data_IF_760651676398
#
_entry.id   IF_760651676398
#
_cell.length_a   1.000
_cell.length_b   1.000
_cell.length_c   1.000
_cell.angle_alpha   90.00
_cell.angle_beta   90.00
_cell.angle_gamma   90.00
#
_symmetry.space_group_name_H-M   'P 1'
#
loop_
_entity.id
_entity.type
_entity.pdbx_description
1 polymer ?
#
# COMPACT_ATOMS: atom_id res chain seq x y z
N UNK A 1 -19.09 -8.33 26.00
CA UNK A 1 -17.75 -9.40 25.91
C UNK A 1 -16.99 -9.56 27.03
N UNK A 2 -16.67 -10.97 27.02
CA UNK A 2 -16.01 -11.63 28.04
C UNK A 2 -14.52 -11.75 27.53
N UNK A 3 -13.80 -10.69 28.96
CA UNK A 3 -12.15 -10.68 28.83
C UNK A 3 -11.48 -11.95 29.47
N UNK A 4 -10.57 -12.23 29.34
CA UNK A 4 -9.65 -13.10 29.58
C UNK A 4 -8.72 -12.88 30.27
N UNK A 5 -7.94 -13.19 31.35
CA UNK A 5 -6.87 -12.74 32.49
C UNK A 5 -5.66 -12.40 31.54
N UNK A 6 -5.35 -12.21 30.81
CA UNK A 6 -4.27 -12.64 29.58
C UNK A 6 -4.40 -11.31 29.01
N UNK A 7 -5.77 -10.89 28.64
CA UNK A 7 -6.64 -9.98 27.59
C UNK A 7 -6.23 -8.77 28.30
N UNK A 8 -6.79 -8.67 29.55
CA UNK A 8 -6.69 -7.62 30.72
C UNK A 8 -5.60 -7.54 30.65
N UNK A 9 -4.31 -7.67 30.92
CA UNK A 9 -3.08 -7.57 31.69
C UNK A 9 -2.42 -7.17 30.50
N UNK A 10 -2.86 -7.52 29.25
CA UNK A 10 -1.66 -7.12 28.03
C UNK A 10 -2.95 -5.39 27.53
N UNK A 11 -3.98 -5.45 27.90
CA UNK A 11 -4.69 -4.08 27.63
C UNK A 11 -4.08 -3.60 29.20
N UNK A 12 -4.20 -3.38 29.93
CA UNK A 12 -3.76 -2.84 30.85
C UNK A 12 -2.05 -2.01 30.61
N UNK A 13 -1.36 -2.56 30.10
CA UNK A 13 0.67 -2.54 29.49
C UNK A 13 0.28 -1.54 28.73
N UNK A 14 -0.84 -1.57 27.80
CA UNK A 14 -0.89 -0.80 26.03
C UNK A 14 -1.83 -0.03 26.97
N UNK A 15 -2.74 0.71 27.90
CA UNK A 15 -3.39 1.92 27.79
C UNK A 15 -2.32 2.88 29.24
N UNK A 16 -1.09 2.27 29.51
CA UNK A 16 -0.32 2.79 30.48
C UNK A 16 0.77 1.92 30.38
N UNK A 17 1.38 2.15 29.21
CA UNK A 17 2.98 1.83 28.99
C UNK A 17 4.15 2.28 29.95
N UNK A 18 5.42 1.06 30.19
CA UNK A 18 6.15 1.54 31.42
C UNK A 18 6.72 2.68 31.02
N UNK A 19 7.04 4.11 31.53
CA UNK A 19 7.63 4.88 31.33
C UNK A 19 7.18 6.13 30.58
N UNK A 20 5.54 5.64 29.88
CA UNK A 20 5.10 6.41 29.06
C UNK A 20 5.45 6.39 27.17
N UNK A 21 6.40 5.28 27.56
CA UNK A 21 6.82 5.01 25.89
C UNK A 21 5.98 3.83 24.86
N UNK A 22 6.70 4.00 23.43
CA UNK A 22 6.04 3.28 22.45
C UNK A 22 6.50 1.50 23.49
N UNK A 23 5.24 0.83 23.14
CA UNK A 23 5.69 -0.58 23.78
C UNK A 23 4.81 -1.21 22.26
N UNK A 24 5.27 -2.85 22.29
CA UNK A 24 5.11 -3.50 21.23
C UNK A 24 4.49 -4.65 21.91
N UNK A 25 3.35 -5.23 22.03
CA UNK A 25 2.86 -6.47 22.34
C UNK A 25 3.05 -7.80 21.52
N UNK A 26 3.13 -9.12 22.09
CA UNK A 26 3.39 -9.98 21.32
C UNK A 26 2.28 -11.13 21.53
N UNK A 27 1.11 -11.42 21.10
CA UNK A 27 0.34 -12.18 21.58
C UNK A 27 0.24 -13.67 20.47
N UNK A 28 0.20 -15.10 20.70
CA UNK A 28 0.01 -15.79 19.75
C UNK A 28 -1.56 -15.93 19.01
N UNK A 29 -1.68 -16.23 17.76
CA UNK A 29 -3.09 -16.06 16.56
C UNK A 29 -4.00 -16.84 17.50
N UNK A 30 -5.20 -15.81 17.13
CA UNK A 30 -6.75 -16.28 17.89
C UNK A 30 -6.93 -16.26 19.29
N UNK A 31 -6.07 -15.69 20.04
CA UNK A 31 -5.76 -15.06 21.62
C UNK A 31 -6.97 -13.63 21.61
N UNK A 32 -7.75 -13.22 20.53
CA UNK A 32 -8.10 -12.35 20.13
C UNK A 32 -8.09 -10.61 20.61
N UNK A 33 -6.54 -10.66 19.85
CA UNK A 33 -5.51 -9.27 19.84
C UNK A 33 -6.74 -7.73 19.33
N UNK A 34 -6.92 -8.17 17.57
CA UNK A 34 -7.83 -7.68 17.09
C UNK A 34 -9.44 -7.57 17.50
N UNK A 35 -9.91 -8.75 18.02
CA UNK A 35 -11.74 -8.95 18.37
C UNK A 35 -11.59 -8.23 19.98
N UNK A 36 -11.10 -8.19 21.01
CA UNK A 36 -11.04 -7.77 22.25
C UNK A 36 -10.44 -6.63 22.80
N UNK A 37 -8.52 -7.14 22.29
CA UNK A 37 -7.82 -6.40 23.41
C UNK A 37 -7.68 -4.48 22.57
N UNK A 38 -7.46 -4.97 20.85
CA UNK A 38 -7.89 -3.55 20.30
C UNK A 38 -8.81 -2.64 20.59
N UNK A 39 -10.13 -2.95 20.78
CA UNK A 39 -11.52 -2.71 21.14
C UNK A 39 -11.42 -2.14 22.43
N UNK A 40 -10.95 -2.36 23.24
CA UNK A 40 -10.79 -2.35 24.56
C UNK A 40 -10.12 -1.06 25.14
N UNK A 41 -8.63 -1.56 24.74
CA UNK A 41 -7.83 -0.20 24.93
C UNK A 41 -8.72 1.19 23.84
N UNK A 42 -9.14 0.63 22.71
CA UNK A 42 -9.23 1.96 22.05
C UNK A 42 -10.43 3.09 22.63
N UNK A 43 -11.11 2.02 23.48
CA UNK A 43 -12.14 2.60 23.90
C UNK A 43 -12.01 3.14 25.14
N UNK A 44 -11.39 2.60 25.98
CA UNK A 44 -10.48 3.47 27.61
C UNK A 44 -9.44 5.01 26.59
N UNK A 45 -8.88 4.51 26.62
CA UNK A 45 -8.19 5.99 25.57
C UNK A 45 -9.13 6.63 25.28
N UNK A 46 -10.20 6.76 24.19
CA UNK A 46 -10.79 7.61 23.96
C UNK A 46 -11.95 8.27 25.16
N UNK A 47 -11.76 7.74 25.87
CA UNK A 47 -12.96 8.31 27.19
C UNK A 47 -12.37 8.53 28.07
N UNK A 48 -10.76 9.09 27.82
CA UNK A 48 -9.82 9.51 28.60
C UNK A 48 -10.03 11.29 27.67
N UNK A 49 -10.30 11.45 26.93
CA UNK A 49 -10.17 12.53 25.65
C UNK A 49 -8.53 13.08 26.16
N UNK A 50 -7.72 12.30 25.80
CA UNK A 50 -6.53 13.37 26.28
C UNK A 50 -5.82 13.35 25.04
N UNK A 51 -5.77 13.08 23.79
CA UNK A 51 -5.60 12.62 22.36
C UNK A 51 -6.56 11.78 21.67
N UNK A 52 -6.53 12.43 19.74
CA UNK A 52 -6.57 11.44 19.13
C UNK A 52 -6.73 9.92 19.22
N UNK A 53 -7.59 9.16 19.28
CA UNK A 53 -7.21 7.45 19.28
C UNK A 53 -7.30 6.84 18.15
N UNK A 54 -6.54 6.46 17.30
CA UNK A 54 -6.26 6.08 16.17
C UNK A 54 -5.67 4.55 16.09
N UNK A 55 -6.87 3.99 15.74
CA UNK A 55 -6.34 2.22 15.07
C UNK A 55 -6.21 2.16 13.67
N UNK A 56 -4.72 1.86 13.51
CA UNK A 56 -4.32 1.68 12.20
C UNK A 56 -4.26 0.03 12.18
N UNK A 57 -4.57 0.11 11.15
CA UNK A 57 -4.70 -1.24 10.23
C UNK A 57 -4.20 -1.23 8.54
N UNK A 58 -4.08 -2.36 8.07
CA UNK A 58 -3.65 -2.71 6.98
C UNK A 58 -4.84 -2.70 6.38
N UNK A 59 -4.84 -2.25 4.76
CA UNK A 59 -5.69 -2.36 3.76
C UNK A 59 -6.48 -3.55 3.74
N UNK A 60 -6.39 -4.79 3.27
CA UNK A 60 -7.32 -6.00 3.77
C UNK A 60 -7.93 -6.12 4.92
N UNK A 61 -7.33 -5.79 6.19
CA UNK A 61 -7.93 -5.73 7.68
C UNK A 61 -9.21 -4.53 7.91
N UNK A 62 -8.87 -3.71 7.29
CA UNK A 62 -9.89 -2.22 7.65
C UNK A 62 -10.99 -2.67 7.49
N UNK A 63 -11.83 -3.27 6.60
CA UNK A 63 -13.09 -3.60 7.02
C UNK A 63 -13.59 -4.29 8.06
N UNK A 64 -12.71 -5.51 7.65
CA UNK A 64 -13.30 -6.43 9.05
C UNK A 64 -12.97 -5.50 10.60
N UNK A 65 -12.13 -4.63 10.53
CA UNK A 65 -11.71 -4.36 11.58
C UNK A 65 -12.70 -3.24 11.99
N UNK A 66 -13.29 -2.23 11.05
CA UNK A 66 -14.43 -1.03 10.95
C UNK A 66 -15.47 -2.21 11.49
N UNK A 67 -16.24 -3.25 10.91
CA UNK A 67 -17.10 -4.12 11.98
C UNK A 67 -16.89 -4.11 13.09
N UNK A 68 -15.86 -4.90 13.44
CA UNK A 68 -15.61 -5.54 14.92
C UNK A 68 -15.45 -4.25 16.24
N UNK A 69 -14.83 -3.06 15.42
CA UNK A 69 -15.27 -1.94 16.60
C UNK A 69 -16.36 -1.41 16.49
N UNK A 70 -17.25 -1.42 15.58
CA UNK A 70 -18.74 -1.00 15.13
C UNK A 70 -19.68 -1.80 16.33
N UNK A 71 -18.86 -3.32 15.95
CA UNK A 71 -19.93 -4.61 16.94
C UNK A 71 -19.57 -4.59 18.24
N UNK A 72 -18.76 -4.65 18.48
CA UNK A 72 -17.70 -4.48 19.98
C UNK A 72 -18.34 -3.21 20.59
N UNK A 73 -18.27 -1.76 20.25
CA UNK A 73 -18.09 -0.60 20.88
C UNK A 73 -19.89 0.00 20.46
N UNK A 74 -20.35 -0.15 19.97
CA UNK A 74 -21.52 0.57 19.20
C UNK A 74 -22.75 0.83 20.67
N UNK A 75 -22.51 -0.28 21.43
CA UNK A 75 -23.16 -0.08 22.62
C UNK A 75 -22.70 0.77 23.66
N UNK A 76 -21.72 0.82 23.42
CA UNK A 76 -20.94 1.77 24.66
C UNK A 76 -21.32 3.74 24.19
N UNK A 77 -22.17 3.96 25.29
CA UNK A 77 -22.39 5.50 25.11
C UNK A 77 -20.98 6.64 25.00
N UNK A 78 -21.37 7.55 24.25
CA UNK A 78 -20.38 8.27 23.64
C UNK A 78 -18.92 7.52 23.33
N UNK A 79 -18.89 6.73 22.59
CA UNK A 79 -17.96 6.12 21.41
C UNK A 79 -18.30 5.77 20.37
N UNK A 80 -17.75 6.91 19.48
CA UNK A 80 -17.73 7.05 18.23
C UNK A 80 -16.69 5.92 17.35
N UNK A 81 -16.79 5.76 16.26
CA UNK A 81 -15.93 4.66 15.32
C UNK A 81 -15.90 5.60 14.26
N UNK A 82 -14.70 6.35 13.73
CA UNK A 82 -15.09 7.12 12.99
C UNK A 82 -13.81 6.43 11.27
N UNK A 83 -13.86 6.88 10.23
CA UNK A 83 -12.93 6.67 9.36
C UNK A 83 -12.37 8.15 9.26
N UNK A 84 -11.09 7.85 8.38
CA UNK A 84 -10.47 9.39 8.13
C UNK A 84 -11.70 9.73 7.23
N UNK A 85 -12.02 10.67 6.36
CA UNK A 85 -12.72 11.00 5.70
C UNK A 85 -11.93 11.84 4.35
N UNK A 86 -11.03 10.89 4.25
CA UNK A 86 -9.93 11.58 2.88
C UNK A 86 -9.71 10.14 2.07
N UNK A 87 -9.49 10.37 0.70
CA UNK A 87 -9.45 9.84 -0.18
C UNK A 87 -8.59 10.64 -0.87
N UNK A 88 -7.29 10.21 -2.14
CA UNK A 88 -6.59 10.90 -2.79
C UNK A 88 -7.32 11.64 -3.87
N UNK A 89 -9.03 10.43 -4.61
CA UNK A 89 -9.20 11.05 -5.47
C UNK A 89 -10.31 11.63 -5.36
N UNK A 90 -10.52 12.12 -4.29
CA UNK A 90 -11.32 13.66 -3.71
C UNK A 90 -10.81 14.74 -4.23
N UNK A 91 -11.64 15.46 -5.02
CA UNK A 91 -10.82 17.35 -5.50
C UNK A 91 -11.41 18.10 -4.22
N UNK A 92 -10.49 18.16 -3.40
CA UNK A 92 -10.79 18.69 -2.18
C UNK A 92 -10.09 20.03 -2.26
N UNK A 93 -10.98 21.20 -1.94
CA UNK A 93 -11.07 22.80 -1.56
C UNK A 93 -10.08 23.11 -0.24
N UNK A 94 -9.49 24.05 -0.14
CA UNK A 94 -9.22 24.53 1.53
C UNK A 94 -10.19 24.76 2.43
N UNK A 95 -11.90 24.93 2.00
CA UNK A 95 -12.56 24.64 2.93
C UNK A 95 -13.28 23.20 3.72
N UNK A 96 -12.72 22.48 2.54
CA UNK A 96 -12.77 20.67 2.63
C UNK A 96 -11.86 20.03 4.00
N UNK A 97 -10.64 20.62 3.19
CA UNK A 97 -9.68 20.38 4.41
C UNK A 97 -9.75 21.02 5.91
N UNK A 98 -10.34 22.49 5.93
CA UNK A 98 -10.70 22.90 7.52
C UNK A 98 -11.69 22.37 7.93
N UNK A 99 -12.36 21.98 7.05
CA UNK A 99 -13.57 20.81 7.46
C UNK A 99 -12.97 19.36 8.13
N UNK A 100 -12.14 18.75 7.08
CA UNK A 100 -11.56 17.49 7.61
C UNK A 100 -10.63 17.77 9.23
N UNK A 101 -10.03 19.12 9.49
CA UNK A 101 -9.00 19.49 10.42
C UNK A 101 -10.15 20.17 11.28
N UNK A 102 -11.23 20.34 11.38
CA UNK A 102 -12.21 20.74 12.47
C UNK A 102 -12.76 19.22 12.58
N UNK A 103 -12.83 18.53 12.00
CA UNK A 103 -13.35 17.18 12.00
C UNK A 103 -12.89 16.35 13.18
N UNK A 104 -11.39 16.44 13.02
CA UNK A 104 -10.48 15.17 13.59
C UNK A 104 -10.30 15.77 14.94
N UNK A 105 -10.19 17.39 14.84
CA UNK A 105 -9.68 18.01 16.67
C UNK A 105 -11.18 17.41 17.56
N UNK A 106 -12.70 17.57 16.74
CA UNK A 106 -13.79 17.14 17.37
C UNK A 106 -14.24 15.67 18.13
N UNK A 107 -13.39 14.86 16.91
CA UNK A 107 -12.94 13.19 17.33
C UNK A 107 -12.48 13.08 18.29
N UNK A 108 -10.97 14.20 18.69
CA UNK A 108 -10.47 14.16 19.82
C UNK A 108 -10.98 14.53 21.05
N UNK A 109 -12.06 15.49 20.90
CA UNK A 109 -12.49 16.13 22.18
C UNK A 109 -13.78 15.62 23.05
N UNK A 110 -14.46 14.79 21.93
CA UNK A 110 -15.56 13.81 21.58
C UNK A 110 -15.45 12.75 22.51
N UNK A 111 -14.14 12.08 22.35
CA UNK A 111 -13.37 10.45 22.41
C UNK A 111 -13.96 9.66 21.55
N UNK A 112 -13.80 9.68 20.41
CA UNK A 112 -13.87 9.18 19.23
C UNK A 112 -12.80 8.41 18.60
N UNK A 113 -13.15 7.29 18.26
CA UNK A 113 -12.16 6.24 17.72
C UNK A 113 -11.71 6.57 16.64
N UNK A 114 -10.50 7.06 15.74
CA UNK A 114 -10.56 6.84 14.12
C UNK A 114 -9.74 5.96 13.56
N UNK A 115 -10.46 4.92 12.68
CA UNK A 115 -9.60 3.86 12.22
C UNK A 115 -9.23 4.33 10.51
N UNK A 116 -8.17 3.85 11.06
CA UNK A 116 -7.17 4.84 9.65
C UNK A 116 -6.17 3.39 8.89
N UNK A 117 -5.72 3.51 7.81
CA UNK A 117 -5.08 3.00 7.08
C UNK A 117 -3.66 3.49 7.03
N UNK A 118 -2.53 3.02 6.94
CA UNK A 118 -0.82 3.69 6.80
C UNK A 118 -1.25 4.94 5.23
N UNK A 119 -1.45 3.91 4.15
CA UNK A 119 -1.85 4.69 3.04
C UNK A 119 -2.51 6.27 2.99
N UNK A 120 -3.72 5.87 3.97
CA UNK A 120 -4.59 7.68 4.30
C UNK A 120 -3.75 8.25 4.39
N UNK A 121 -2.58 7.93 5.92
CA UNK A 121 -1.74 8.65 6.38
C UNK A 121 -0.69 9.64 5.51
N UNK A 122 -0.18 8.69 4.49
CA UNK A 122 0.91 9.22 4.06
C UNK A 122 0.43 9.89 2.51
N UNK A 123 -0.64 9.63 2.14
CA UNK A 123 -1.52 10.32 0.94
C UNK A 123 -1.97 11.80 1.49
N UNK A 124 -2.18 11.97 2.68
CA UNK A 124 -2.97 12.92 3.41
C UNK A 124 -1.50 13.91 3.57
N UNK A 125 -0.48 13.34 4.25
CA UNK A 125 0.98 13.94 4.27
C UNK A 125 1.09 14.79 2.94
N UNK A 126 1.21 13.43 1.67
CA UNK A 126 2.07 13.64 0.23
C UNK A 126 0.93 14.73 -0.20
N UNK A 127 -0.66 14.91 -0.20
CA UNK A 127 -0.81 16.06 -0.86
C UNK A 127 -0.30 17.38 -0.29
N UNK A 128 -0.34 17.34 0.89
CA UNK A 128 -0.07 18.90 1.64
C UNK A 128 1.62 19.41 0.66
N UNK A 129 2.38 18.51 0.63
CA UNK A 129 3.45 18.63 -0.36
C UNK A 129 3.52 18.97 -1.56
N UNK A 130 2.50 18.27 -2.10
CA UNK A 130 1.90 18.52 -3.71
C UNK A 130 1.66 19.77 -4.09
N UNK A 131 0.80 20.48 -3.15
CA UNK A 131 -0.14 21.88 -3.21
C UNK A 131 0.97 22.69 -2.99
N UNK A 132 1.87 22.47 -2.28
CA UNK A 132 3.23 23.30 -1.62
C UNK A 132 3.79 23.68 -3.04
N UNK A 133 4.38 22.58 -3.73
CA UNK A 133 5.41 22.34 -5.08
C UNK A 133 4.57 22.90 -6.21
N UNK A 134 3.18 22.62 -6.20
CA UNK A 134 2.82 23.22 -7.86
C UNK A 134 2.08 24.22 -7.30
N UNK A 135 2.31 25.09 -6.47
CA UNK A 135 2.20 26.49 -6.19
C UNK A 135 0.75 27.04 -6.59
N UNK A 136 -0.49 25.84 -6.92
CA UNK A 136 -1.75 26.36 -7.20
C UNK A 136 -2.32 26.22 -5.88
N UNK A 137 -2.20 25.80 -5.18
CA UNK A 137 -3.35 25.87 -3.43
C UNK A 137 -1.94 25.98 -2.17
N UNK A 138 -1.22 26.65 -2.28
CA UNK A 138 -0.33 26.94 -1.33
C UNK A 138 -1.28 26.98 0.28
N UNK A 139 -2.16 27.74 0.58
CA UNK A 139 -2.73 27.99 1.72
C UNK A 139 -3.55 26.21 2.38
N UNK A 140 -4.46 25.78 0.84
CA UNK A 140 -4.32 24.38 1.38
C UNK A 140 -3.11 22.99 1.92
N UNK A 141 -2.32 23.38 1.09
CA UNK A 141 -0.95 22.44 1.28
C UNK A 141 -0.50 22.70 2.83
N UNK A 142 -0.46 24.25 3.20
CA UNK A 142 0.40 24.26 4.54
C UNK A 142 -1.05 24.07 5.51
N UNK A 143 -2.37 24.11 5.45
CA UNK A 143 -3.46 23.46 6.00
C UNK A 143 -3.28 21.66 6.20
N UNK A 144 -3.26 21.57 5.30
CA UNK A 144 -2.94 20.06 5.09
C UNK A 144 -1.62 19.41 5.79
N UNK A 145 -0.59 20.06 6.52
CA UNK A 145 0.27 20.00 6.82
C UNK A 145 0.39 20.37 7.89
N UNK A 146 -0.09 21.50 8.63
CA UNK A 146 -0.56 21.47 9.96
C UNK A 146 -1.55 20.53 10.50
N UNK A 147 -2.59 20.10 9.94
CA UNK A 147 -3.54 18.78 10.65
C UNK A 147 -2.72 17.75 10.44
N UNK A 148 -1.73 17.45 9.78
CA UNK A 148 -1.22 16.50 9.31
C UNK A 148 -0.10 16.40 11.18
N UNK A 149 0.55 17.57 11.04
CA UNK A 149 1.57 17.91 12.34
C UNK A 149 0.82 18.32 13.97
N UNK A 150 -0.97 17.99 13.45
CA UNK A 150 -1.46 17.74 14.61
C UNK A 150 -1.63 16.76 15.44
N UNK A 151 -2.03 15.63 14.10
CA UNK A 151 -1.64 14.35 15.07
C UNK A 151 -0.65 13.64 15.04
N UNK A 152 0.30 13.84 14.45
CA UNK A 152 1.63 13.51 15.00
C UNK A 152 2.13 13.87 16.16
N UNK A 153 1.57 15.33 16.72
CA UNK A 153 1.95 15.54 18.23
C UNK A 153 0.70 15.10 19.10
N UNK A 154 -0.46 15.19 19.02
CA UNK A 154 -2.21 14.50 19.53
C UNK A 154 -3.03 13.27 19.27
N UNK A 155 -2.22 12.49 19.12
CA UNK A 155 -2.35 11.01 18.67
C UNK A 155 -2.14 10.22 19.62
N UNK A 156 -2.99 9.19 20.13
CA UNK A 156 -2.59 7.34 20.58
C UNK A 156 -2.85 6.74 19.26
N UNK A 157 -1.64 5.94 18.85
CA UNK A 157 -1.12 4.61 17.77
C UNK A 157 -2.01 4.19 18.47
N UNK A 158 -2.70 2.86 17.83
CA UNK A 158 -2.89 1.16 18.25
C UNK A 158 -3.14 0.89 17.02
N UNK A 159 -1.65 -0.12 16.95
CA UNK A 159 -1.26 -0.65 15.61
C UNK A 159 -1.81 -2.00 15.35
N UNK A 160 -2.52 -2.50 14.69
CA UNK A 160 -2.80 -4.05 14.57
C UNK A 160 -1.71 -4.94 13.48
N UNK A 161 -1.56 -5.97 13.62
CA UNK A 161 -0.31 -6.67 13.33
C UNK A 161 0.62 -5.41 12.70
N UNK A 162 1.19 -5.30 12.90
CA UNK A 162 2.50 -4.32 13.80
C UNK A 162 3.73 -4.60 12.65
N UNK A 163 4.02 -5.82 12.69
CA UNK A 163 4.40 -6.72 11.75
C UNK A 163 4.63 -6.51 10.36
N UNK A 164 3.62 -6.71 10.05
CA UNK A 164 3.17 -6.33 8.24
C UNK A 164 3.05 -5.29 8.41
N UNK A 165 2.13 -4.08 9.22
CA UNK A 165 2.33 -2.93 9.16
C UNK A 165 3.46 -1.78 8.78
N UNK A 166 4.70 -1.87 9.52
CA UNK A 166 6.10 -1.66 9.66
C UNK A 166 7.03 -2.55 8.83
N UNK A 167 6.85 -3.41 8.17
CA UNK A 167 7.49 -4.11 6.94
C UNK A 167 8.05 -3.25 6.05
N UNK A 168 9.43 -3.71 5.75
CA UNK A 168 10.16 -2.85 4.88
C UNK A 168 9.58 -3.34 3.42
N UNK A 169 8.37 -4.44 3.36
CA UNK A 169 8.42 -4.67 2.07
C UNK A 169 6.84 -3.80 1.88
N UNK A 170 6.63 -3.08 2.94
CA UNK A 170 5.05 -2.43 2.70
C UNK A 170 6.09 -1.26 2.14
N UNK A 171 6.07 -1.00 1.05
CA UNK A 171 6.33 0.28 0.48
C UNK A 171 5.67 1.09 -0.27
N UNK A 172 4.61 2.12 -0.10
CA UNK A 172 3.95 2.92 -0.46
C UNK A 172 4.53 3.68 -1.95
N UNK A 173 4.57 3.48 -2.96
CA UNK A 173 4.69 4.04 -4.02
C UNK A 173 3.81 5.13 -4.31
N UNK A 174 4.03 6.33 -4.41
CA UNK A 174 2.90 7.44 -5.17
C UNK A 174 3.42 7.90 -5.94
N UNK A 175 2.49 7.95 -7.39
CA UNK A 175 3.34 8.59 -8.28
C UNK A 175 2.20 9.84 -8.23
N UNK A 176 2.78 11.03 -8.78
CA UNK A 176 2.32 12.72 -8.48
C UNK A 176 1.93 12.89 -9.87
N UNK A 177 1.25 14.32 -10.01
CA UNK A 177 0.40 14.09 -11.21
C UNK A 177 -0.94 13.60 -11.81
N UNK A 178 -1.06 14.04 -12.98
CA UNK A 178 -2.02 13.35 -13.87
C UNK A 178 -1.75 12.33 -13.81
N UNK A 179 -2.51 11.04 -13.92
CA UNK A 179 -2.12 9.86 -14.90
C UNK A 179 -2.01 9.72 -16.30
N UNK A 180 -0.65 9.67 -16.63
CA UNK A 180 -0.78 10.02 -18.19
C UNK A 180 0.05 8.43 -18.71
N UNK A 181 -0.08 8.31 -20.15
CA UNK A 181 0.22 6.66 -20.29
C UNK A 181 1.86 6.55 -20.14
N UNK A 182 2.34 5.58 -19.67
CA UNK A 182 3.88 5.36 -19.48
C UNK A 182 5.08 5.53 -20.89
N UNK A 183 5.76 6.37 -20.29
CA UNK A 183 6.50 7.00 -20.93
C UNK A 183 7.28 5.50 -22.11
N UNK A 184 6.96 5.77 -23.29
CA UNK A 184 7.13 4.93 -24.86
C UNK A 184 5.85 4.53 -24.67
N UNK A 185 4.86 4.23 -24.04
CA UNK A 185 3.40 3.70 -24.62
C UNK A 185 2.71 3.76 -26.07
N UNK A 186 2.27 2.86 -26.51
CA UNK A 186 2.58 1.70 -26.52
C UNK A 186 3.67 0.44 -26.76
N UNK A 187 4.67 1.35 -27.22
CA UNK A 187 6.12 1.12 -28.19
C UNK A 187 6.63 0.07 -27.13
N UNK A 188 6.54 0.24 -25.58
CA UNK A 188 7.22 -0.14 -24.55
C UNK A 188 7.21 -1.69 -24.16
N UNK A 189 5.49 -2.10 -24.69
CA UNK A 189 5.50 -3.83 -25.15
C UNK A 189 5.71 -3.87 -26.32
N UNK A 190 5.85 -3.17 -27.28
CA UNK A 190 5.06 -3.57 -28.67
C UNK A 190 7.06 -4.04 -28.93
N UNK A 191 7.68 -3.26 -28.33
CA UNK A 191 9.28 -3.46 -28.41
C UNK A 191 9.82 -5.03 -28.40
N UNK A 192 9.24 -5.44 -27.40
CA UNK A 192 9.14 -6.55 -26.64
C UNK A 192 8.16 -7.33 -27.61
N UNK A 193 7.50 -7.31 -28.45
CA UNK A 193 6.74 -8.33 -29.36
C UNK A 193 7.94 -8.21 -30.57
N UNK A 194 8.64 -7.29 -30.67
CA UNK A 194 9.52 -7.32 -32.23
C UNK A 194 10.57 -7.83 -32.17
N UNK A 195 11.40 -7.82 -30.53
CA UNK A 195 12.44 -8.34 -30.36
C UNK A 195 11.89 -10.26 -30.38
N UNK A 196 10.58 -10.74 -29.85
CA UNK A 196 10.11 -11.73 -29.93
C UNK A 196 10.35 -11.91 -31.42
N UNK A 197 9.41 -11.64 -32.18
CA UNK A 197 9.13 -11.91 -33.63
C UNK A 197 10.53 -11.57 -34.32
N UNK A 198 11.77 -11.13 -33.94
CA UNK A 198 13.59 -11.36 -34.09
C UNK A 198 13.72 -12.71 -34.00
N UNK A 199 13.62 -13.27 -32.87
CA UNK A 199 13.71 -14.82 -31.98
C UNK A 199 12.79 -15.39 -33.21
N UNK A 200 12.09 -15.32 -33.19
CA UNK A 200 10.93 -16.39 -34.26
C UNK A 200 11.65 -16.67 -35.25
N UNK A 201 12.19 -15.29 -36.44
CA UNK A 201 12.67 -15.63 -37.43
C UNK A 201 14.24 -16.17 -37.35
N UNK A 202 14.88 -16.18 -36.32
CA UNK A 202 16.56 -16.55 -36.52
C UNK A 202 16.43 -17.45 -35.70
N UNK A 203 15.70 -18.41 -34.90
CA UNK A 203 15.62 -19.75 -34.03
C UNK A 203 15.43 -21.15 -35.31
N UNK A 204 14.83 -21.09 -36.25
CA UNK A 204 14.90 -22.20 -37.41
C UNK A 204 16.51 -22.15 -38.02
N UNK A 205 16.68 -21.55 -38.10
CA UNK A 205 18.34 -21.34 -38.55
C UNK A 205 19.33 -21.74 -37.35
N UNK A 206 19.31 -20.89 -36.51
CA UNK A 206 19.89 -21.83 -35.23
C UNK A 206 19.97 -23.29 -34.76
N UNK A 207 18.43 -23.75 -35.07
CA UNK A 207 18.20 -24.80 -34.86
C UNK A 207 18.74 -26.13 -36.11
N UNK A 208 19.23 -25.55 -37.10
CA UNK A 208 19.72 -26.03 -38.26
C UNK A 208 21.32 -26.60 -37.39
N UNK A 209 22.28 -25.40 -37.35
CA UNK A 209 23.18 -25.64 -36.87
C UNK A 209 23.11 -26.52 -35.38
N UNK A 210 22.51 -26.34 -34.72
CA UNK A 210 22.53 -26.93 -33.18
C UNK A 210 21.35 -27.67 -32.83
N UNK A 211 20.54 -28.65 -33.67
CA UNK A 211 19.90 -29.31 -33.93
C UNK A 211 19.69 -30.07 -32.12
N UNK A 212 20.59 -30.60 -31.54
CA UNK A 212 20.54 -30.67 -30.08
C UNK A 212 20.50 -30.16 -29.21
N UNK A 213 20.57 -28.41 -29.03
CA UNK A 213 20.71 -27.38 -28.26
C UNK A 213 19.53 -26.50 -28.23
N UNK A 214 19.16 -26.51 -29.28
CA UNK A 214 17.70 -26.13 -29.41
C UNK A 214 16.80 -26.37 -30.22
N UNK A 215 15.20 -26.38 -29.16
CA UNK A 215 14.26 -27.70 -29.80
C UNK A 215 13.26 -25.92 -30.71
N UNK A 216 12.74 -25.93 -30.98
CA UNK A 216 11.71 -24.67 -32.01
C UNK A 216 10.35 -26.15 -32.38
N UNK A 217 9.28 -25.67 -32.32
CA UNK A 217 8.21 -26.22 -32.84
C UNK A 217 7.38 -25.24 -32.88
N UNK A 218 6.58 -24.54 -34.23
CA UNK A 218 5.70 -23.82 -34.63
C UNK A 218 4.58 -24.37 -35.35
N UNK A 219 3.53 -24.78 -34.21
CA UNK A 219 2.52 -25.70 -34.96
C UNK A 219 1.00 -25.18 -35.04
N UNK A 220 0.82 -23.42 -34.56
CA UNK A 220 -0.20 -22.92 -34.79
C UNK A 220 -0.36 -21.91 -35.52
N UNK A 221 1.31 -21.98 -36.29
CA UNK A 221 1.14 -21.02 -37.47
C UNK A 221 1.55 -19.48 -36.45
N UNK A 222 1.17 -18.27 -38.12
CA UNK A 222 1.28 -16.80 -37.78
C UNK A 222 0.25 -15.95 -36.75
N UNK A 223 -0.34 -16.87 -36.17
CA UNK A 223 -1.00 -16.72 -34.94
C UNK A 223 -1.01 -17.02 -33.35
N UNK A 224 -0.05 -17.64 -33.46
CA UNK A 224 0.82 -17.98 -31.94
C UNK A 224 2.46 -17.43 -32.07
N UNK A 225 2.93 -18.03 -31.12
CA UNK A 225 4.53 -17.76 -30.76
C UNK A 225 5.12 -19.35 -30.49
N UNK A 226 5.72 -19.48 -31.54
CA UNK A 226 6.43 -21.13 -31.66
C UNK A 226 7.40 -21.28 -30.17
N UNK A 227 6.79 -23.12 -29.67
CA UNK A 227 7.64 -23.41 -28.44
C UNK A 227 8.96 -22.91 -28.83
N UNK A 228 9.47 -22.51 -28.36
CA UNK A 228 11.39 -22.71 -28.29
C UNK A 228 12.13 -22.72 -26.84
N UNK A 229 12.72 -24.00 -26.72
CA UNK A 229 13.26 -24.56 -25.50
C UNK A 229 15.04 -24.67 -25.98
N UNK A 230 15.58 -23.97 -25.08
CA UNK A 230 16.95 -23.92 -25.50
C UNK A 230 17.36 -25.34 -24.44
N UNK A 231 18.20 -25.99 -25.00
CA UNK A 231 19.22 -26.97 -24.13
C UNK A 231 20.54 -26.88 -23.76
N UNK A 232 20.87 -26.22 -24.58
CA UNK A 232 22.25 -25.72 -24.87
C UNK A 232 22.70 -24.42 -23.65
N UNK A 233 24.17 -25.00 -23.52
CA UNK A 233 24.76 -24.39 -22.32
C UNK A 233 25.21 -22.89 -22.52
N UNK A 234 26.06 -21.93 -22.23
CA UNK A 234 26.36 -20.47 -22.38
C UNK A 234 26.42 -20.44 -23.76
N UNK A 235 27.60 -21.02 -24.57
CA UNK A 235 27.83 -21.00 -26.35
C UNK A 235 26.48 -20.72 -26.90
N UNK A 236 25.43 -21.80 -26.63
CA UNK A 236 23.95 -21.89 -27.35
C UNK A 236 23.26 -20.46 -26.96
N UNK A 237 23.06 -20.29 -25.95
CA UNK A 237 22.84 -18.87 -25.52
C UNK A 237 23.11 -17.77 -25.92
N UNK A 238 24.60 -17.35 -26.11
CA UNK A 238 25.65 -16.09 -26.97
C UNK A 238 25.30 -16.10 -28.40
N UNK A 239 25.66 -17.47 -28.79
CA UNK A 239 24.61 -17.48 -30.29
C UNK A 239 23.32 -17.49 -30.62
N UNK A 240 22.08 -16.91 -30.35
CA UNK A 240 20.85 -16.93 -29.79
C UNK A 240 20.72 -15.56 -29.49
N UNK A 241 21.74 -14.73 -28.88
CA UNK A 241 21.87 -13.60 -28.67
C UNK A 241 22.28 -12.72 -29.90
N UNK A 242 23.32 -13.29 -29.90
CA UNK A 242 24.11 -12.50 -31.37
C UNK A 242 23.60 -12.42 -32.67
N UNK A 243 22.85 -14.04 -32.72
CA UNK A 243 22.10 -14.16 -33.90
C UNK A 243 20.81 -12.83 -33.82
N UNK A 244 19.87 -12.69 -32.61
CA UNK A 244 19.17 -11.88 -32.81
C UNK A 244 19.41 -10.07 -32.63
N UNK A 245 20.80 -9.91 -32.14
CA UNK A 245 21.09 -8.21 -31.96
C UNK A 245 21.88 -8.46 -33.50
N UNK A 246 22.45 -9.14 -34.31
CA UNK A 246 22.82 -8.66 -35.18
C UNK A 246 21.33 -8.87 -36.65
N UNK A 247 20.59 -9.52 -36.39
CA UNK A 247 19.53 -9.19 -37.22
C UNK A 247 18.65 -7.79 -37.20
N UNK A 248 18.50 -7.72 -35.39
CA UNK A 248 17.57 -6.16 -35.15
C UNK A 248 19.07 -4.97 -35.61
N UNK A 249 20.23 -5.52 -35.61
CA UNK A 249 21.24 -4.22 -36.31
C UNK A 249 20.86 -3.87 -37.68
N UNK A 250 20.32 -5.35 -38.64
CA UNK A 250 20.43 -4.52 -40.09
C UNK A 250 19.00 -4.57 -40.24
N UNK A 251 18.20 -4.83 -39.38
CA UNK A 251 16.70 -4.69 -39.95
C UNK A 251 16.21 -3.27 -38.86
N UNK A 252 16.58 -3.33 -38.34
CA UNK A 252 15.63 -1.89 -36.90
C UNK A 252 15.03 -2.94 -36.30
N UNK A 253 14.31 -2.34 -35.79
CA UNK A 253 13.09 -2.47 -34.74
C UNK A 253 11.66 -1.69 -35.31
N UNK A 254 11.21 -2.08 -36.35
CA UNK A 254 10.13 -1.26 -36.90
C UNK A 254 9.01 -1.51 -35.56
#
# INVERSE_FOLDING_TARGET
MTIRAIQMSIAKEMISPPGRQNASMQLNMGEGKSSIIVPAVAAILASMRESLVRVIVGKPQSKQMFQMLVARLGGLQNVAVHRLPFSRDLRLGVDDVATIHRYLKNCATTGGILLVQPEHILSFKLMGFECLVNSESIEMGQLLLETQRYFDLHSRDIVDESDENFSTRFELIYTMGIQMPLAFSPGRWLLLHHVLDVVRQVCPSLVGDMPRAIEYFDQHGPSSFPFIRILGGGETQYRLVCAVARQICQTGLA
#
